data_IF_124996047328
#
_entry.id   IF_124996047328
#
_cell.length_a   1.000
_cell.length_b   1.000
_cell.length_c   1.000
_cell.angle_alpha   90.00
_cell.angle_beta   90.00
_cell.angle_gamma   90.00
#
_symmetry.space_group_name_H-M   'P 1'
#
loop_
_entity.id
_entity.type
_entity.pdbx_description
1 polymer ?
#
# COMPACT_ATOMS: atom_id res chain seq x y z
N UNK A 1 -3.28 36.21 -19.33
CA UNK A 1 -1.64 35.79 -19.88
C UNK A 1 -1.36 35.02 -18.92
N UNK A 2 -0.52 33.91 -19.01
CA UNK A 2 0.35 33.63 -18.21
C UNK A 2 1.06 34.32 -17.62
N UNK A 3 0.75 35.05 -16.13
CA UNK A 3 2.32 35.52 -15.60
C UNK A 3 3.55 34.93 -15.88
N UNK A 4 4.50 34.92 -16.17
CA UNK A 4 5.48 34.56 -15.88
C UNK A 4 6.33 34.27 -14.79
N UNK A 5 5.48 33.14 -14.16
CA UNK A 5 6.08 32.06 -13.00
C UNK A 5 7.46 32.55 -13.28
N UNK A 6 8.65 32.54 -12.04
CA UNK A 6 10.05 32.54 -12.34
C UNK A 6 10.39 31.41 -12.43
N UNK A 7 10.68 30.61 -13.69
CA UNK A 7 10.63 29.40 -13.92
C UNK A 7 12.25 28.59 -13.38
N UNK A 8 13.15 29.51 -12.62
CA UNK A 8 14.43 28.98 -12.59
C UNK A 8 14.07 28.53 -11.20
N UNK A 9 13.11 28.86 -9.89
CA UNK A 9 12.93 27.57 -8.90
C UNK A 9 11.95 26.79 -9.17
N UNK A 10 11.34 26.50 -10.36
CA UNK A 10 9.97 25.29 -10.41
C UNK A 10 10.93 24.07 -11.28
N UNK A 11 12.42 24.04 -11.38
CA UNK A 11 13.10 23.34 -12.76
C UNK A 11 14.15 22.16 -11.79
N UNK A 12 13.70 22.69 -10.83
CA UNK A 12 14.63 21.31 -10.12
C UNK A 12 14.14 19.98 -9.87
N UNK A 13 14.22 19.48 -10.54
CA UNK A 13 14.38 17.80 -10.13
C UNK A 13 13.17 16.54 -10.99
N UNK A 14 12.97 17.23 -11.92
CA UNK A 14 11.40 16.67 -12.69
C UNK A 14 11.10 16.68 -14.05
N UNK A 15 12.28 16.08 -14.57
CA UNK A 15 12.38 16.52 -16.42
C UNK A 15 11.19 16.26 -16.88
N UNK A 16 9.82 15.25 -16.49
CA UNK A 16 8.90 15.51 -16.45
C UNK A 16 7.81 16.50 -16.74
N UNK A 17 7.68 17.01 -15.62
CA UNK A 17 7.24 18.01 -15.02
C UNK A 17 7.33 19.09 -15.84
N UNK A 18 8.69 19.39 -16.16
CA UNK A 18 9.29 20.92 -16.80
C UNK A 18 8.80 20.38 -18.11
N UNK A 19 9.54 19.13 -19.12
CA UNK A 19 9.09 19.22 -20.03
C UNK A 19 7.28 19.39 -20.66
N UNK A 20 6.75 19.15 -19.79
CA UNK A 20 5.11 19.03 -19.87
C UNK A 20 4.63 20.79 -19.86
N UNK A 21 5.73 21.23 -19.27
CA UNK A 21 5.02 22.95 -18.69
C UNK A 21 5.93 23.39 -19.84
N UNK A 22 6.65 23.46 -20.60
CA UNK A 22 7.20 23.94 -21.35
C UNK A 22 6.29 23.53 -22.77
N UNK A 23 5.30 22.30 -23.58
CA UNK A 23 4.71 22.10 -23.97
C UNK A 23 3.33 22.58 -23.78
N UNK A 24 2.71 22.91 -22.29
CA UNK A 24 1.96 23.36 -22.09
C UNK A 24 2.29 25.50 -22.78
N UNK A 25 3.20 25.77 -22.26
CA UNK A 25 3.21 27.00 -22.66
C UNK A 25 3.79 27.38 -24.26
N UNK A 26 3.76 26.03 -25.15
CA UNK A 26 3.78 26.09 -26.47
C UNK A 26 5.28 26.27 -27.12
N UNK A 27 5.90 26.39 -25.63
CA UNK A 27 7.76 26.51 -25.84
C UNK A 27 8.34 25.42 -27.25
N UNK A 28 7.48 24.18 -26.75
CA UNK A 28 8.17 22.65 -27.61
C UNK A 28 6.61 22.21 -28.17
N UNK A 29 7.01 21.53 -29.36
CA UNK A 29 5.91 20.96 -29.83
C UNK A 29 5.37 19.64 -29.01
N UNK A 30 4.30 19.15 -29.35
CA UNK A 30 3.54 17.49 -28.93
C UNK A 30 4.98 16.58 -29.27
N UNK A 31 5.28 16.56 -30.22
CA UNK A 31 5.97 15.32 -31.09
C UNK A 31 7.48 15.76 -30.23
N UNK A 32 8.09 16.61 -30.32
CA UNK A 32 9.23 16.84 -29.11
C UNK A 32 9.18 16.46 -27.84
N UNK A 33 8.36 16.93 -26.83
CA UNK A 33 8.02 16.28 -25.41
C UNK A 33 8.23 15.04 -25.73
N UNK A 34 7.30 14.30 -26.72
CA UNK A 34 6.54 13.03 -26.86
C UNK A 34 8.45 12.18 -26.97
N UNK A 35 8.71 12.77 -27.60
CA UNK A 35 10.35 12.05 -28.06
C UNK A 35 11.49 12.09 -26.40
N UNK A 36 11.30 13.31 -26.17
CA UNK A 36 12.51 13.92 -24.67
C UNK A 36 11.69 12.77 -23.88
N UNK A 37 10.34 12.73 -23.38
CA UNK A 37 10.19 11.65 -22.25
C UNK A 37 9.72 10.44 -22.44
N UNK A 38 10.16 10.28 -24.05
CA UNK A 38 9.98 8.69 -24.46
C UNK A 38 8.89 8.05 -24.47
N UNK A 39 7.83 8.82 -24.56
CA UNK A 39 6.24 8.41 -23.88
C UNK A 39 5.20 8.52 -25.30
N UNK A 40 4.28 7.79 -25.88
CA UNK A 40 3.28 7.75 -26.83
C UNK A 40 2.28 9.12 -26.49
N UNK A 41 2.28 9.67 -27.77
CA UNK A 41 1.82 10.75 -28.42
C UNK A 41 0.21 10.86 -27.55
N UNK A 42 -0.60 10.03 -27.12
CA UNK A 42 -1.74 9.74 -27.07
C UNK A 42 -1.87 10.22 -25.28
N UNK A 43 -0.52 9.23 -24.68
CA UNK A 43 -0.02 9.54 -23.38
C UNK A 43 -0.01 11.13 -22.64
N UNK A 44 0.64 11.73 -23.52
CA UNK A 44 1.31 13.24 -23.49
C UNK A 44 0.13 14.21 -23.08
N UNK A 45 -1.13 13.82 -24.38
CA UNK A 45 -2.20 14.43 -24.46
C UNK A 45 -2.97 14.83 -23.41
N UNK A 46 -3.20 13.61 -22.35
CA UNK A 46 -3.86 13.58 -21.33
C UNK A 46 -2.75 13.83 -19.82
N UNK A 47 -1.55 14.25 -20.28
CA UNK A 47 -0.70 14.67 -18.83
C UNK A 47 -0.51 16.27 -18.83
N UNK A 48 -0.92 17.08 -20.58
CA UNK A 48 -0.76 18.09 -20.57
C UNK A 48 -2.24 19.01 -19.79
N UNK A 49 -2.87 18.18 -20.67
CA UNK A 49 -4.46 18.03 -20.11
C UNK A 49 -4.20 18.87 -18.12
N UNK A 50 -3.40 17.73 -17.51
CA UNK A 50 -3.83 17.57 -16.08
C UNK A 50 -2.52 18.99 -15.70
N UNK A 51 -1.83 19.47 -16.31
CA UNK A 51 -1.16 20.47 -16.45
C UNK A 51 -1.83 21.48 -16.62
N UNK A 52 -2.61 21.79 -17.41
CA UNK A 52 -3.59 22.98 -17.75
C UNK A 52 -4.34 23.66 -16.80
N UNK A 53 -5.32 22.40 -16.70
CA UNK A 53 -6.48 22.31 -15.52
C UNK A 53 -5.98 22.29 -14.25
N UNK A 54 -4.77 22.80 -13.59
CA UNK A 54 -4.51 22.63 -12.65
C UNK A 54 -4.32 23.96 -11.71
N UNK A 55 -4.41 24.70 -10.71
CA UNK A 55 -4.12 25.60 -10.13
C UNK A 55 -2.95 25.66 -9.71
N UNK A 56 -2.18 25.15 -8.56
CA UNK A 56 -0.73 25.23 -8.54
C UNK A 56 0.14 24.72 -9.47
N UNK A 57 0.66 25.01 -10.91
CA UNK A 57 1.50 24.86 -11.63
C UNK A 57 2.86 24.28 -10.97
N UNK A 58 3.48 24.68 -9.75
CA UNK A 58 4.62 25.26 -9.37
C UNK A 58 5.42 23.55 -9.07
N UNK A 59 4.64 22.64 -9.21
CA UNK A 59 5.04 21.22 -8.64
C UNK A 59 4.81 19.87 -9.42
N UNK A 60 5.41 18.77 -9.26
CA UNK A 60 5.26 17.64 -10.26
C UNK A 60 3.69 16.92 -9.86
N UNK A 61 2.78 16.82 -10.69
CA UNK A 61 2.22 16.02 -10.57
C UNK A 61 2.10 14.66 -9.76
N UNK A 62 1.75 14.72 -7.94
CA UNK A 62 1.60 14.07 -7.51
C UNK A 62 -0.05 13.04 -7.29
N UNK A 63 -0.24 12.01 -7.74
CA UNK A 63 -1.05 11.09 -8.20
C UNK A 63 -1.58 11.50 -6.36
N UNK A 64 -2.80 11.78 -6.09
CA UNK A 64 -3.43 11.69 -5.23
C UNK A 64 -3.68 10.30 -4.53
N UNK A 65 -3.28 10.37 -2.97
CA UNK A 65 -3.58 8.92 -2.39
C UNK A 65 -5.18 8.29 -2.99
N UNK A 66 -4.88 7.20 -3.06
CA UNK A 66 -6.30 6.48 -3.00
C UNK A 66 -7.22 6.57 -1.94
N UNK A 67 -8.25 6.14 -1.64
CA UNK A 67 -9.16 6.60 -0.67
C UNK A 67 -7.97 5.29 0.31
N UNK A 68 -7.87 6.23 1.60
CA UNK A 68 -7.36 5.51 2.68
C UNK A 68 -8.15 4.36 2.93
N UNK A 69 -7.39 3.22 3.15
CA UNK A 69 -7.58 2.04 2.92
C UNK A 69 -8.34 1.91 4.74
N UNK A 70 -9.38 1.65 4.44
CA UNK A 70 -10.41 1.77 5.80
C UNK A 70 -10.05 0.33 6.73
N UNK A 71 -8.73 -0.17 6.77
CA UNK A 71 -8.51 -1.04 7.32
C UNK A 71 -8.55 -1.45 8.65
N UNK A 72 -9.53 -2.52 8.94
CA UNK A 72 -9.99 -2.33 10.45
C UNK A 72 -8.59 -2.93 11.30
N UNK A 73 -7.54 -2.91 10.51
CA UNK A 73 -6.40 -3.55 11.20
C UNK A 73 -5.38 -3.09 12.33
N UNK A 74 -5.70 -1.64 12.35
CA UNK A 74 -5.52 -0.56 13.32
C UNK A 74 -4.95 -1.22 14.70
N UNK A 75 -5.92 -1.89 15.01
CA UNK A 75 -6.65 -2.38 16.73
C UNK A 75 -5.37 -4.13 16.56
N UNK A 76 -4.98 -4.12 15.39
CA UNK A 76 -4.40 -5.58 15.58
C UNK A 76 -3.38 -5.84 14.50
N UNK A 77 -2.33 -4.97 14.39
CA UNK A 77 -1.33 -4.75 13.72
C UNK A 77 -0.04 -5.66 14.23
N UNK A 78 0.03 -5.40 15.34
CA UNK A 78 0.74 -6.13 16.57
C UNK A 78 1.13 -7.52 16.21
N UNK A 79 -0.26 -7.88 16.89
CA UNK A 79 -0.74 -9.65 16.55
C UNK A 79 -0.50 -9.92 15.03
N UNK A 80 -1.15 -9.28 13.92
CA UNK A 80 -0.66 -9.46 12.57
C UNK A 80 1.01 -9.91 12.63
N UNK A 81 2.00 -9.01 12.64
CA UNK A 81 3.31 -8.87 12.74
C UNK A 81 3.48 -10.31 13.88
N UNK A 82 3.04 -10.37 14.63
CA UNK A 82 3.84 -11.18 15.69
C UNK A 82 3.45 -12.59 14.77
N UNK A 83 1.89 -12.83 15.02
CA UNK A 83 1.77 -14.12 13.72
C UNK A 83 2.88 -14.47 12.19
N UNK A 84 2.81 -13.54 11.26
CA UNK A 84 3.37 -13.30 10.57
C UNK A 84 5.14 -13.69 10.80
N UNK A 85 5.69 -13.02 11.98
CA UNK A 85 6.97 -13.63 12.54
C UNK A 85 7.17 -15.46 12.99
N UNK A 86 5.77 -15.85 13.68
CA UNK A 86 5.77 -16.77 13.63
C UNK A 86 5.81 -17.92 12.39
N UNK A 87 5.32 -17.19 11.39
CA UNK A 87 5.84 -17.59 9.91
C UNK A 87 4.43 -18.29 9.34
N UNK A 88 3.04 -17.63 9.80
CA UNK A 88 2.13 -18.11 9.47
C UNK A 88 1.40 -16.72 8.02
N UNK A 89 0.90 -17.65 7.10
CA UNK A 89 0.61 -17.08 5.98
C UNK A 89 -0.95 -16.19 6.15
N UNK A 90 -1.37 -15.21 5.31
CA UNK A 90 -2.44 -14.19 5.43
C UNK A 90 -3.71 -14.76 5.91
N UNK A 91 -3.75 -16.37 5.39
CA UNK A 91 -5.36 -17.03 5.59
C UNK A 91 -5.20 -17.41 7.17
N UNK A 92 -3.40 -17.93 7.50
CA UNK A 92 -3.86 -18.85 8.62
C UNK A 92 -3.91 -17.38 10.15
N UNK A 93 -3.41 -16.53 9.31
CA UNK A 93 -3.64 -15.47 10.58
C UNK A 93 -5.09 -15.08 10.53
N UNK A 94 -5.52 -15.17 9.50
CA UNK A 94 -7.41 -14.53 9.23
C UNK A 94 -7.85 -15.32 9.96
N UNK A 95 -7.81 -16.69 10.12
CA UNK A 95 -8.20 -17.82 10.94
C UNK A 95 -8.06 -17.31 12.70
N UNK A 96 -6.21 -17.67 13.02
CA UNK A 96 -6.59 -17.36 14.30
C UNK A 96 -7.13 -16.10 14.87
N UNK A 97 -7.30 -14.70 14.11
CA UNK A 97 -7.61 -13.69 14.83
C UNK A 97 -9.41 -13.63 14.58
N UNK A 98 -9.89 -14.62 13.65
CA UNK A 98 -11.33 -14.88 14.14
C UNK A 98 -11.58 -15.75 15.05
N UNK A 99 -11.00 -17.12 15.10
CA UNK A 99 -10.70 -18.00 16.39
C UNK A 99 -10.73 -17.34 18.20
N UNK A 100 -10.04 -16.30 17.70
CA UNK A 100 -9.41 -16.06 19.26
C UNK A 100 -9.74 -14.97 19.77
N UNK A 101 -10.00 -13.89 19.03
CA UNK A 101 -10.44 -12.51 19.06
C UNK A 101 -11.84 -11.87 18.80
N UNK A 102 -12.68 -12.85 17.90
CA UNK A 102 -13.70 -12.81 16.56
C UNK A 102 -13.77 -11.47 16.22
N UNK A 103 -12.31 -11.47 15.59
CA UNK A 103 -12.23 -10.15 14.45
C UNK A 103 -12.08 -10.99 13.08
N UNK A 104 -13.04 -10.65 12.46
CA UNK A 104 -13.10 -11.15 10.86
C UNK A 104 -12.14 -9.88 9.94
N UNK A 105 -10.91 -10.20 9.90
CA UNK A 105 -10.57 -9.52 8.54
C UNK A 105 -10.02 -10.58 7.91
N UNK A 106 -10.10 -9.90 6.38
CA UNK A 106 -9.97 -10.95 5.48
C UNK A 106 -8.62 -11.20 4.90
N UNK A 107 -8.35 -12.36 4.94
CA UNK A 107 -6.92 -12.83 4.03
C UNK A 107 -5.73 -12.02 3.17
N UNK A 108 -6.92 -11.31 2.13
CA UNK A 108 -6.47 -9.83 1.65
C UNK A 108 -5.82 -8.91 2.06
N UNK A 109 -6.70 -8.67 2.91
CA UNK A 109 -6.68 -7.18 3.59
C UNK A 109 -5.19 -7.35 4.62
N UNK A 110 -4.94 -8.44 5.09
CA UNK A 110 -3.87 -8.79 6.04
C UNK A 110 -2.26 -8.79 5.17
N UNK A 111 -2.78 -9.54 3.59
CA UNK A 111 -1.89 -9.50 2.46
C UNK A 111 -1.04 -8.35 2.11
N UNK A 112 -2.24 -7.37 2.20
CA UNK A 112 -2.12 -5.99 1.94
C UNK A 112 -0.98 -4.81 3.09
N UNK A 113 -1.85 -5.19 4.23
CA UNK A 113 -1.01 -4.70 4.95
C UNK A 113 0.26 -5.15 5.54
N UNK A 114 0.85 -6.27 5.34
CA UNK A 114 2.34 -7.23 5.10
C UNK A 114 2.59 -6.84 4.49
N UNK A 115 2.14 -6.66 2.74
CA UNK A 115 3.11 -6.21 1.74
C UNK A 115 3.62 -4.91 1.95
N UNK A 116 2.49 -4.29 2.74
CA UNK A 116 2.79 -2.16 2.70
C UNK A 116 4.12 -2.37 3.87
N UNK A 117 3.97 -3.42 5.01
CA UNK A 117 5.12 -3.32 5.59
C UNK A 117 6.42 -3.82 5.87
N UNK A 118 6.50 -4.20 4.22
CA UNK A 118 7.97 -4.70 3.67
C UNK A 118 7.71 -6.61 3.87
N UNK A 119 6.96 -7.07 4.28
CA UNK A 119 6.91 -8.67 4.66
C UNK A 119 7.38 -9.59 3.11
N UNK A 120 8.57 -10.28 2.94
CA UNK A 120 7.76 -11.16 1.90
C UNK A 120 7.17 -12.11 1.45
N UNK A 121 6.59 -12.53 0.43
CA UNK A 121 5.28 -13.52 0.06
C UNK A 121 6.19 -14.83 0.73
N UNK A 122 5.04 -15.70 1.28
CA UNK A 122 5.84 -16.54 1.83
C UNK A 122 6.05 -17.54 0.87
N UNK A 123 7.48 -18.55 0.84
CA UNK A 123 7.68 -19.54 0.27
C UNK A 123 6.81 -20.61 0.64
N UNK A 124 6.74 -21.91 -0.33
CA UNK A 124 5.82 -22.92 -0.84
C UNK A 124 6.17 -23.82 0.85
N UNK A 125 5.39 -23.87 1.84
CA UNK A 125 6.14 -25.12 3.03
C UNK A 125 6.24 -26.21 2.61
N UNK A 126 6.90 -27.24 3.29
CA UNK A 126 6.98 -28.82 2.96
C UNK A 126 6.20 -29.37 3.73
N UNK A 127 5.78 -30.46 3.49
CA UNK A 127 4.35 -31.34 4.19
C UNK A 127 5.12 -31.60 6.26
N UNK A 128 5.96 -31.35 6.32
CA UNK A 128 6.56 -31.37 7.65
C UNK A 128 6.11 -29.80 8.52
N UNK A 129 6.73 -29.17 7.73
CA UNK A 129 6.61 -27.66 7.72
C UNK A 129 4.96 -27.14 8.17
N UNK A 130 3.80 -27.69 7.28
CA UNK A 130 2.88 -27.60 7.11
C UNK A 130 1.75 -28.12 8.78
N UNK A 131 2.38 -29.49 8.48
CA UNK A 131 2.02 -30.05 10.32
C UNK A 131 2.39 -29.26 11.15
N UNK A 132 3.73 -28.93 11.20
CA UNK A 132 4.24 -28.12 12.53
C UNK A 132 3.38 -26.78 12.82
N UNK A 133 3.19 -26.33 11.61
CA UNK A 133 2.51 -25.07 11.92
C UNK A 133 0.56 -25.07 12.02
N UNK A 134 0.36 -26.08 11.62
CA UNK A 134 -1.00 -26.94 11.61
C UNK A 134 -1.29 -26.84 13.45
N UNK A 135 0.07 -27.74 13.99
CA UNK A 135 -0.15 -27.85 15.78
C UNK A 135 -0.02 -26.42 16.55
N UNK A 136 1.01 -25.49 15.63
CA UNK A 136 1.45 -24.19 16.45
C UNK A 136 -0.42 -23.64 16.40
N UNK A 137 -0.55 -23.31 15.21
CA UNK A 137 -2.04 -22.82 15.39
C UNK A 137 -2.77 -23.10 16.03
N UNK A 138 -3.50 -24.88 16.58
CA UNK A 138 -4.18 -25.29 17.07
C UNK A 138 -3.69 -24.75 19.04
N UNK A 139 -2.48 -24.54 19.15
CA UNK A 139 -1.90 -24.25 20.40
C UNK A 139 -2.12 -23.20 20.70
N UNK A 140 -1.84 -21.85 19.72
CA UNK A 140 -2.31 -20.42 19.96
C UNK A 140 -3.77 -20.52 20.22
N UNK A 141 -4.72 -20.76 19.18
CA UNK A 141 -5.86 -20.65 19.98
C UNK A 141 -6.60 -21.58 21.41
N UNK A 142 -5.72 -22.86 21.56
CA UNK A 142 -6.11 -23.22 22.70
C UNK A 142 -5.45 -22.46 23.83
N UNK A 143 -4.81 -22.08 23.87
CA UNK A 143 -4.06 -20.92 24.45
C UNK A 143 -4.61 -20.00 25.33
N UNK A 144 -5.35 -19.27 24.11
CA UNK A 144 -5.58 -18.60 24.38
C UNK A 144 -7.54 -18.21 25.04
N UNK A 145 -8.23 -19.75 24.40
CA UNK A 145 -9.49 -20.05 25.14
C UNK A 145 -9.37 -20.67 26.44
N UNK A 146 -8.27 -20.95 26.76
CA UNK A 146 -7.95 -21.54 28.09
C UNK A 146 -7.77 -20.31 29.23
N UNK A 147 -6.73 -19.68 28.33
CA UNK A 147 -6.36 -18.02 29.62
C UNK A 147 -7.30 -17.23 30.20
N UNK A 148 -8.67 -17.26 28.79
CA UNK A 148 -9.78 -16.44 29.15
C UNK A 148 -10.70 -17.21 30.02
N UNK A 149 -10.90 -18.09 29.73
CA UNK A 149 -11.84 -18.98 30.49
C UNK A 149 -11.24 -19.08 32.01
N UNK A 150 -9.99 -19.27 32.25
CA UNK A 150 -9.69 -18.55 34.06
C UNK A 150 -9.88 -17.20 34.53
N UNK A 151 -9.59 -15.94 33.96
CA UNK A 151 -9.91 -15.40 34.29
C UNK A 151 -11.69 -14.92 34.16
N UNK A 152 -12.33 -15.59 33.36
CA UNK A 152 -13.51 -15.58 33.85
C UNK A 152 -14.07 -16.25 35.11
N UNK A 153 -13.52 -17.05 35.78
CA UNK A 153 -13.50 -18.13 36.36
C UNK A 153 -13.17 -17.39 38.38
N UNK A 154 -12.21 -16.80 37.88
CA UNK A 154 -11.42 -15.86 39.04
C UNK A 154 -12.10 -14.08 39.40
N UNK A 155 -13.01 -14.38 39.14
CA UNK A 155 -14.46 -12.94 39.04
C UNK A 155 -15.33 -13.33 39.39
N UNK A 156 -15.35 -14.63 40.19
CA UNK A 156 -16.58 -14.49 41.47
C UNK A 156 -15.92 -14.67 42.57
#
# INVERSE_FOLDING_TARGET
MLNAVDLNEIAEGNEEHTTLLDIAMRRISLKEGAKQLNIRYGAIRGRIYRIKHRSDKSKPYSKKPGPKSRYKISEHKDLIREYRKKGLTSEEISNVLRETINVDISSITIGRFLSEEGFLRQYNRTSRQKEDTLMDIKDIIISYKTKYHHKLQNKK
#
